data_IF_866808300602
#
_entry.id   IF_866808300602
#
_cell.length_a   1.000
_cell.length_b   1.000
_cell.length_c   1.000
_cell.angle_alpha   90.00
_cell.angle_beta   90.00
_cell.angle_gamma   90.00
#
_symmetry.space_group_name_H-M   'P 1'
#
loop_
_entity.id
_entity.type
_entity.pdbx_description
1 polymer ?
#
# COMPACT_ATOMS: atom_id res chain seq x y z
N UNK A 1 -4.69 -2.72 10.56
CA UNK A 1 -3.22 -3.29 10.71
C UNK A 1 -2.44 -2.20 9.72
N UNK A 2 -1.72 -1.56 10.74
CA UNK A 2 -0.10 -0.52 10.26
C UNK A 2 0.65 -1.34 10.46
N UNK A 3 1.47 -1.88 9.62
CA UNK A 3 2.73 -2.52 9.53
C UNK A 3 3.63 -1.35 9.16
N UNK A 4 4.40 -0.68 10.47
CA UNK A 4 5.50 0.04 10.30
C UNK A 4 6.70 -0.47 8.81
N UNK A 5 7.09 -1.51 9.43
CA UNK A 5 8.31 -2.09 9.01
C UNK A 5 8.37 -3.38 8.85
N UNK A 6 9.21 -3.95 7.78
CA UNK A 6 9.29 -5.87 8.25
C UNK A 6 11.51 -5.59 7.76
N UNK A 7 11.81 -6.66 8.57
CA UNK A 7 13.23 -6.57 8.38
C UNK A 7 13.96 -8.35 8.74
N UNK A 8 14.63 -8.57 7.57
CA UNK A 8 15.06 -10.01 7.19
C UNK A 8 16.20 -10.20 7.91
N UNK A 9 16.84 -10.95 8.69
CA UNK A 9 18.01 -11.17 8.99
C UNK A 9 18.55 -12.99 8.90
N UNK A 10 19.74 -12.98 8.51
CA UNK A 10 20.51 -14.22 9.06
C UNK A 10 20.65 -14.26 9.97
N UNK A 11 21.11 -16.10 10.46
CA UNK A 11 21.24 -16.69 12.01
C UNK A 11 22.57 -15.63 12.07
N UNK A 12 23.35 -15.09 11.76
CA UNK A 12 24.41 -13.99 12.48
C UNK A 12 24.10 -12.75 12.57
N UNK A 13 22.65 -12.30 12.59
CA UNK A 13 22.20 -11.27 12.68
C UNK A 13 22.36 -10.39 11.54
N UNK A 14 22.74 -10.23 10.53
CA UNK A 14 23.53 -9.35 9.40
C UNK A 14 21.90 -9.12 8.89
N UNK A 15 21.58 -7.92 8.51
CA UNK A 15 20.19 -7.69 7.83
C UNK A 15 20.32 -8.26 6.10
N UNK A 16 19.20 -8.87 5.84
CA UNK A 16 19.48 -9.38 3.89
C UNK A 16 18.45 -9.35 3.65
N UNK A 17 17.32 -8.28 3.86
CA UNK A 17 16.16 -7.69 3.63
C UNK A 17 15.10 -6.35 4.72
N UNK A 18 14.79 -5.66 4.06
CA UNK A 18 13.64 -4.78 5.25
C UNK A 18 13.43 -3.87 4.18
N UNK A 19 11.60 -3.87 4.74
CA UNK A 19 11.14 -2.70 3.71
C UNK A 19 10.59 -1.95 5.30
N UNK A 20 10.41 -0.55 4.82
CA UNK A 20 9.11 -0.10 5.29
C UNK A 20 7.82 0.63 4.76
N UNK A 21 6.79 0.58 5.50
CA UNK A 21 5.57 0.84 4.69
C UNK A 21 5.25 2.30 5.97
N UNK A 22 5.36 2.48 7.28
CA UNK A 22 4.55 3.26 7.33
C UNK A 22 5.54 4.71 8.10
N UNK A 23 4.55 5.56 7.48
CA UNK A 23 5.19 6.82 7.82
C UNK A 23 6.20 7.78 9.02
N UNK A 24 6.07 7.13 10.04
CA UNK A 24 6.56 7.29 11.34
C UNK A 24 8.22 7.56 11.29
N UNK A 25 8.82 8.31 11.66
CA UNK A 25 10.58 8.49 11.47
C UNK A 25 10.28 7.26 13.54
N UNK A 26 10.56 6.59 12.80
CA UNK A 26 11.50 5.80 14.15
C UNK A 26 12.97 6.63 14.53
N UNK A 27 13.08 6.35 15.80
CA UNK A 27 14.58 6.62 16.34
C UNK A 27 15.36 6.30 15.46
N UNK A 28 16.49 6.99 15.06
CA UNK A 28 17.81 6.69 14.24
C UNK A 28 18.05 4.93 15.10
N UNK A 29 18.22 4.73 16.19
CA UNK A 29 18.08 4.05 17.64
C UNK A 29 17.31 2.60 17.28
N UNK A 30 16.28 2.48 16.42
CA UNK A 30 15.98 1.69 16.37
C UNK A 30 16.19 0.12 15.60
N UNK A 31 17.05 1.05 14.46
CA UNK A 31 17.63 -0.25 13.68
C UNK A 31 18.76 -0.77 14.29
N UNK A 32 19.78 -0.34 15.16
CA UNK A 32 20.37 -1.22 16.26
C UNK A 32 19.77 -1.72 17.40
N UNK A 33 18.49 -1.18 17.63
CA UNK A 33 17.66 -2.02 18.51
C UNK A 33 17.21 -3.32 17.86
N UNK A 34 16.91 -3.25 17.24
CA UNK A 34 16.06 -4.86 16.11
C UNK A 34 17.07 -5.22 15.77
N UNK A 35 18.73 -5.10 15.54
CA UNK A 35 19.96 -5.83 15.48
C UNK A 35 20.39 -6.57 16.49
N UNK A 36 20.27 -6.12 17.39
CA UNK A 36 20.57 -6.23 19.03
C UNK A 36 19.10 -7.19 19.75
N UNK A 37 18.48 -6.80 19.21
CA UNK A 37 17.15 -7.81 19.21
C UNK A 37 16.91 -9.36 18.61
N UNK A 38 17.42 -9.23 17.52
CA UNK A 38 17.59 -10.31 16.61
C UNK A 38 19.15 -11.01 16.94
N UNK A 39 20.07 -10.65 17.30
CA UNK A 39 21.65 -11.55 18.26
C UNK A 39 20.44 -12.55 19.47
N UNK A 40 20.09 -11.35 20.16
CA UNK A 40 19.44 -12.34 21.14
C UNK A 40 18.20 -13.29 20.90
N UNK A 41 17.25 -13.17 20.20
CA UNK A 41 16.35 -14.03 19.61
C UNK A 41 17.06 -15.02 18.76
N UNK A 42 18.10 -15.13 18.25
CA UNK A 42 18.87 -15.98 17.21
C UNK A 42 19.65 -16.70 18.64
N UNK A 43 20.36 -15.86 19.66
CA UNK A 43 20.78 -16.69 20.44
C UNK A 43 20.15 -17.85 21.54
N UNK A 44 18.56 -17.79 21.36
CA UNK A 44 17.93 -17.61 22.55
C UNK A 44 17.73 -19.44 22.15
N UNK A 45 16.85 -20.24 23.76
CA UNK A 45 16.68 -21.62 22.91
C UNK A 45 15.52 -22.30 22.36
N UNK A 46 14.67 -21.35 22.09
CA UNK A 46 12.90 -21.32 21.44
C UNK A 46 13.35 -20.90 20.21
N UNK A 47 13.77 -21.88 19.46
CA UNK A 47 13.85 -21.71 18.04
C UNK A 47 12.20 -22.51 16.95
N UNK A 48 11.79 -21.78 15.89
CA UNK A 48 10.61 -22.17 15.43
C UNK A 48 9.21 -21.43 16.05
N UNK A 49 9.05 -20.46 17.44
CA UNK A 49 7.98 -20.20 17.75
C UNK A 49 7.81 -18.53 17.45
N UNK A 50 7.05 -18.53 17.31
CA UNK A 50 6.22 -16.93 17.08
C UNK A 50 6.55 -16.09 18.55
N UNK A 51 7.11 -15.30 18.38
CA UNK A 51 7.31 -14.18 19.65
C UNK A 51 6.54 -12.89 19.35
N UNK A 52 6.24 -12.11 20.56
CA UNK A 52 6.06 -10.95 20.40
C UNK A 52 6.61 -9.87 21.84
N UNK A 53 6.93 -8.57 21.46
CA UNK A 53 6.84 -7.42 22.21
C UNK A 53 6.22 -5.98 22.13
N UNK A 54 5.82 -5.49 23.32
CA UNK A 54 5.42 -4.24 23.18
C UNK A 54 6.34 -3.44 23.34
N UNK A 55 6.11 -2.22 22.68
CA UNK A 55 6.97 -1.35 23.23
C UNK A 55 6.07 0.17 23.38
N UNK A 56 5.76 0.57 24.20
CA UNK A 56 4.60 2.15 24.02
C UNK A 56 3.68 1.70 23.38
N UNK A 57 3.46 2.23 22.35
CA UNK A 57 2.86 2.59 20.98
C UNK A 57 3.25 1.68 20.10
N UNK A 58 4.31 0.49 20.14
CA UNK A 58 4.58 -0.50 18.86
C UNK A 58 4.90 -1.45 19.57
N UNK A 59 4.53 -2.65 19.01
CA UNK A 59 4.54 -3.86 19.09
C UNK A 59 5.40 -4.70 17.99
N UNK A 60 6.15 -5.37 18.52
CA UNK A 60 7.18 -6.06 17.39
C UNK A 60 7.09 -7.67 17.71
N UNK A 61 6.73 -8.06 16.75
CA UNK A 61 6.44 -9.76 16.32
C UNK A 61 7.46 -10.03 15.60
N UNK A 62 7.92 -11.31 15.60
CA UNK A 62 9.09 -12.40 15.42
C UNK A 62 9.04 -13.37 15.04
N UNK A 63 9.34 -14.12 13.75
CA UNK A 63 9.60 -15.30 14.30
C UNK A 63 10.96 -15.82 13.43
N UNK A 64 11.21 -16.87 14.09
CA UNK A 64 13.06 -17.83 13.93
C UNK A 64 12.98 -18.65 13.86
N UNK A 65 13.85 -19.05 12.75
CA UNK A 65 14.35 -20.47 13.14
C UNK A 65 15.94 -21.07 13.38
N UNK A 66 16.23 -21.80 12.64
CA UNK A 66 17.54 -22.65 13.03
C UNK A 66 18.62 -21.50 11.78
N UNK A 67 17.86 -20.93 11.20
CA UNK A 67 18.84 -20.17 10.19
C UNK A 67 18.97 -19.04 9.90
N UNK A 68 17.35 -18.03 10.29
CA UNK A 68 16.96 -17.01 9.97
C UNK A 68 16.06 -16.41 10.72
N UNK A 69 15.54 -14.81 10.96
CA UNK A 69 15.02 -14.55 11.35
C UNK A 69 14.29 -13.02 10.53
N UNK A 70 12.74 -13.05 11.17
CA UNK A 70 11.91 -12.08 10.45
C UNK A 70 11.73 -11.00 11.94
N UNK A 71 11.18 -9.95 11.95
CA UNK A 71 10.73 -8.41 12.52
C UNK A 71 9.79 -8.48 12.03
N UNK A 72 8.72 -8.05 12.33
CA UNK A 72 7.49 -6.83 12.32
C UNK A 72 7.17 -6.16 13.02
N UNK A 73 7.32 -4.64 12.69
CA UNK A 73 6.92 -3.67 13.47
C UNK A 73 5.67 -3.13 12.88
N UNK A 74 4.88 -3.03 13.84
CA UNK A 74 3.32 -2.56 13.90
C UNK A 74 2.57 -1.48 14.97
N UNK A 75 1.62 -0.83 15.17
CA UNK A 75 1.58 -0.02 15.93
C UNK A 75 0.55 -0.78 17.29
N UNK A 76 0.66 -0.83 18.17
CA UNK A 76 0.01 -0.91 19.16
C UNK A 76 -1.28 -1.51 19.75
N UNK A 77 -2.33 -0.63 18.76
CA UNK A 77 -3.42 -0.23 18.47
C UNK A 77 -3.88 -1.94 17.33
N UNK A 78 -3.35 -2.55 16.74
CA UNK A 78 -3.53 -3.28 15.75
C UNK A 78 -3.61 -4.77 16.54
N UNK A 79 -4.88 -4.99 16.30
CA UNK A 79 -5.04 -6.80 16.18
C UNK A 79 -4.09 -7.71 16.25
N UNK A 80 -3.77 -8.24 17.27
CA UNK A 80 -2.45 -8.84 17.53
C UNK A 80 -2.28 -10.55 16.18
N UNK A 81 -3.56 -10.46 16.51
CA UNK A 81 -3.69 -12.42 15.76
C UNK A 81 -3.67 -12.09 14.63
N UNK A 82 -4.43 -10.64 13.70
CA UNK A 82 -4.53 -10.51 12.23
C UNK A 82 -2.31 -10.18 12.01
N UNK A 83 -1.70 -9.72 12.56
CA UNK A 83 -0.40 -9.64 13.08
C UNK A 83 0.46 -10.95 13.13
N UNK A 84 -0.22 -11.72 13.46
CA UNK A 84 0.49 -12.87 13.73
C UNK A 84 0.23 -13.87 12.08
N UNK A 85 -1.34 -13.32 11.61
CA UNK A 85 -1.58 -14.51 10.49
C UNK A 85 -0.26 -13.69 9.47
N UNK A 86 -0.37 -12.38 9.28
CA UNK A 86 0.53 -11.62 8.36
C UNK A 86 1.65 -12.17 8.29
N UNK A 87 2.31 -12.04 9.60
CA UNK A 87 3.73 -12.65 9.63
C UNK A 87 3.83 -14.23 9.56
N UNK A 88 3.06 -14.54 9.16
CA UNK A 88 3.47 -16.37 8.59
C UNK A 88 3.35 -15.73 7.18
N UNK A 89 1.89 -15.37 6.70
CA UNK A 89 2.20 -15.45 5.00
C UNK A 89 3.15 -14.66 4.95
N UNK A 90 3.80 -13.63 5.00
CA UNK A 90 5.17 -13.08 5.05
C UNK A 90 6.24 -13.84 4.72
N UNK A 91 6.31 -14.78 6.66
CA UNK A 91 7.55 -15.63 6.71
C UNK A 91 7.37 -17.06 5.23
N UNK A 92 6.26 -17.02 4.83
CA UNK A 92 6.39 -18.56 3.87
C UNK A 92 6.68 -17.82 2.59
N UNK A 93 6.53 -16.86 1.91
CA UNK A 93 6.83 -15.75 0.68
C UNK A 93 8.96 -15.35 1.15
N UNK A 94 8.83 -14.93 2.42
CA UNK A 94 10.66 -14.99 2.44
C UNK A 94 11.32 -16.33 2.01
N UNK A 95 10.81 -17.44 2.50
CA UNK A 95 11.25 -18.99 2.45
C UNK A 95 11.15 -18.61 1.38
N UNK A 96 10.41 -18.84 0.22
CA UNK A 96 10.03 -19.04 -1.54
C UNK A 96 11.22 -18.47 -1.53
N UNK A 97 11.44 -16.73 -1.77
CA UNK A 97 12.11 -16.06 -2.45
C UNK A 97 13.63 -16.54 -2.33
N UNK A 98 13.83 -16.94 -0.82
CA UNK A 98 15.34 -17.05 -0.73
C UNK A 98 15.92 -18.83 -1.35
N UNK A 99 15.08 -19.62 -0.91
CA UNK A 99 15.16 -20.63 -1.97
C UNK A 99 15.20 -20.65 -3.34
N UNK A 100 14.91 -19.74 -4.18
CA UNK A 100 14.75 -18.93 -5.61
C UNK A 100 15.81 -18.35 -5.71
N UNK A 101 16.83 -17.98 -5.02
CA UNK A 101 17.60 -16.98 -4.85
C UNK A 101 16.99 -15.43 -5.22
N UNK A 102 16.09 -15.57 -5.09
CA UNK A 102 15.46 -14.03 -5.76
C UNK A 102 15.14 -13.02 -4.58
N UNK A 103 15.96 -12.73 -3.77
CA UNK A 103 15.83 -11.99 -2.23
C UNK A 103 15.82 -10.50 -3.32
N UNK A 104 16.25 -10.22 -4.44
CA UNK A 104 15.79 -8.93 -5.17
C UNK A 104 14.66 -8.60 -5.21
N UNK A 105 13.54 -9.58 -5.31
CA UNK A 105 12.15 -9.15 -5.88
C UNK A 105 11.23 -9.01 -4.23
N UNK A 106 12.12 -9.09 -3.48
CA UNK A 106 11.29 -9.04 -1.63
C UNK A 106 10.14 -7.88 -1.60
N UNK A 107 10.84 -6.85 -2.35
CA UNK A 107 9.94 -5.59 -1.88
C UNK A 107 8.59 -5.42 -2.87
N UNK A 108 8.70 -6.20 -4.11
CA UNK A 108 7.61 -6.08 -4.53
C UNK A 108 6.69 -7.09 -4.13
N UNK A 109 7.06 -8.55 -4.08
CA UNK A 109 6.26 -9.78 -3.29
C UNK A 109 5.39 -9.43 -1.49
N UNK A 110 6.19 -8.88 -0.98
CA UNK A 110 6.06 -8.22 0.26
C UNK A 110 5.06 -7.24 0.55
N UNK A 111 5.36 -6.63 -0.62
CA UNK A 111 3.67 -5.30 -0.51
C UNK A 111 2.81 -5.73 -0.99
N UNK A 112 2.57 -7.00 -2.02
CA UNK A 112 1.54 -7.32 -2.52
C UNK A 112 0.84 -8.16 -1.02
N UNK A 113 1.59 -8.64 -0.49
CA UNK A 113 1.21 -9.50 0.85
C UNK A 113 0.63 -8.62 1.98
N UNK A 114 1.74 -7.29 2.49
CA UNK A 114 0.90 -6.73 3.08
C UNK A 114 0.18 -5.74 2.64
N UNK A 115 -0.74 -5.66 1.53
CA UNK A 115 -1.15 -4.89 0.89
C UNK A 115 -2.21 -5.90 -0.04
N UNK A 116 -2.81 -7.08 0.68
CA UNK A 116 -3.42 -8.57 -0.16
C UNK A 116 -4.50 -8.16 0.42
N UNK A 117 -4.82 -7.45 1.42
CA UNK A 117 -6.35 -6.63 1.76
C UNK A 117 -6.87 -5.15 1.58
N UNK A 118 -5.92 -4.52 0.94
CA UNK A 118 -6.20 -2.87 0.74
C UNK A 118 -7.04 -3.01 -0.31
N UNK A 119 -7.83 -1.86 -0.06
CA UNK A 119 -8.59 -1.33 -0.13
C UNK A 119 -8.20 -0.10 -1.62
N UNK A 120 -8.20 -1.11 -2.87
CA UNK A 120 -7.55 0.00 -4.20
C UNK A 120 -8.46 0.97 -4.62
N UNK A 121 -8.06 2.34 -4.68
CA UNK A 121 -9.30 2.73 -5.11
C UNK A 121 -8.47 3.53 -6.11
N UNK A 122 -8.85 3.84 -7.26
CA UNK A 122 -8.18 4.26 -8.40
C UNK A 122 -8.77 5.54 -9.09
N UNK A 123 -7.79 6.67 -9.36
CA UNK A 123 -8.28 8.25 -9.62
C UNK A 123 -8.07 8.44 -11.15
N UNK A 124 -9.07 8.19 -11.92
CA UNK A 124 -8.92 7.99 -13.24
C UNK A 124 -9.27 9.37 -14.49
N UNK A 125 -9.27 9.45 -15.57
CA UNK A 125 -9.70 10.62 -16.13
C UNK A 125 -8.73 11.27 -17.07
N UNK A 126 -9.69 12.43 -17.94
CA UNK A 126 -8.86 12.56 -19.31
C UNK A 126 -6.78 13.41 -18.66
N UNK A 127 -6.31 14.01 -19.11
CA UNK A 127 -5.14 14.68 -18.56
C UNK A 127 -5.45 15.86 -17.76
N UNK A 128 -5.10 16.81 -17.14
CA UNK A 128 -5.30 18.04 -16.84
C UNK A 128 -6.72 18.31 -15.87
N UNK A 129 -7.36 17.38 -15.95
CA UNK A 129 -8.80 17.31 -14.94
C UNK A 129 -8.47 17.70 -13.42
N UNK A 130 -7.28 17.69 -12.68
CA UNK A 130 -7.05 17.14 -11.82
C UNK A 130 -6.65 16.38 -10.55
N UNK A 131 -6.72 15.14 -11.35
CA UNK A 131 -6.07 13.53 -10.76
C UNK A 131 -5.53 14.26 -9.56
N UNK A 132 -4.33 14.55 -9.79
CA UNK A 132 -2.91 14.62 -8.95
C UNK A 132 -3.25 15.82 -8.10
N UNK A 133 -3.69 16.68 -8.05
CA UNK A 133 -4.62 17.86 -7.02
C UNK A 133 -5.62 16.86 -6.32
N UNK A 134 -6.57 15.93 -6.51
CA UNK A 134 -7.47 15.40 -5.65
C UNK A 134 -6.56 14.16 -5.29
N UNK A 135 -6.13 13.59 -5.63
CA UNK A 135 -4.89 12.86 -4.95
C UNK A 135 -4.65 13.68 -4.02
N UNK A 136 -3.65 14.71 -4.04
CA UNK A 136 -3.08 15.27 -2.87
C UNK A 136 -3.73 15.72 -2.06
N UNK A 137 -5.03 15.96 -2.26
CA UNK A 137 -6.30 16.97 -1.28
C UNK A 137 -6.63 16.22 -0.47
N UNK A 138 -6.74 14.29 -0.79
CA UNK A 138 -7.54 13.47 -0.69
C UNK A 138 -6.24 13.12 0.77
N UNK A 139 -4.98 13.10 0.15
CA UNK A 139 -3.98 12.78 1.30
C UNK A 139 -3.47 13.74 2.57
N UNK A 140 -4.03 15.47 2.36
CA UNK A 140 -3.26 16.05 2.98
C UNK A 140 -2.12 16.35 2.74
N UNK A 141 -1.94 16.45 1.69
CA UNK A 141 -0.77 16.65 1.03
C UNK A 141 0.03 17.96 0.20
N UNK A 142 0.85 18.25 0.25
CA UNK A 142 1.07 19.53 -0.50
C UNK A 142 1.13 19.46 -1.99
N UNK A 143 -0.19 20.41 -2.27
CA UNK A 143 -0.90 20.68 -3.89
C UNK A 143 0.34 21.02 -4.67
N UNK A 144 0.53 20.08 -5.70
CA UNK A 144 1.65 20.80 -6.48
C UNK A 144 0.76 22.33 -7.28
N UNK A 145 1.65 23.31 -7.82
CA UNK A 145 0.92 24.37 -8.25
C UNK A 145 1.58 24.29 -9.76
N UNK A 146 2.34 23.51 -10.17
CA UNK A 146 2.98 23.59 -11.49
C UNK A 146 2.06 22.29 -12.11
N UNK A 147 1.29 21.95 -13.68
CA UNK A 147 0.94 20.73 -13.87
C UNK A 147 2.68 19.98 -14.09
N UNK A 148 2.34 18.91 -13.82
CA UNK A 148 3.32 17.78 -14.21
C UNK A 148 2.58 16.48 -14.74
N UNK A 149 2.42 16.36 -16.04
CA UNK A 149 1.40 15.16 -16.38
C UNK A 149 2.17 13.87 -15.49
N UNK A 150 0.93 12.80 -15.30
CA UNK A 150 1.66 11.57 -14.74
C UNK A 150 1.84 10.73 -16.08
N UNK A 151 2.99 10.13 -14.97
CA UNK A 151 3.71 8.66 -16.12
C UNK A 151 3.05 7.88 -15.57
N UNK A 152 2.41 6.96 -16.63
CA UNK A 152 1.72 5.36 -16.61
C UNK A 152 0.71 5.53 -15.13
N UNK A 153 1.31 5.46 -14.21
CA UNK A 153 0.35 5.25 -12.51
C UNK A 153 1.60 5.70 -11.46
N UNK A 154 0.86 6.29 -10.60
CA UNK A 154 1.73 6.83 -9.63
C UNK A 154 0.93 6.03 -7.88
N UNK A 155 1.42 5.57 -7.35
CA UNK A 155 0.12 4.59 -6.01
C UNK A 155 1.07 5.32 -5.23
N UNK A 156 -0.19 5.55 -4.30
CA UNK A 156 0.09 6.19 -2.95
C UNK A 156 -1.00 5.71 -1.64
N UNK A 157 0.08 5.55 -0.89
CA UNK A 157 -0.71 5.04 0.81
C UNK A 157 -1.49 6.20 1.65
N UNK A 158 -2.45 5.51 1.86
CA UNK A 158 -3.31 6.56 2.64
C UNK A 158 -3.20 6.08 4.25
N UNK A 159 -2.55 7.14 4.50
CA UNK A 159 -2.32 7.40 6.64
C UNK A 159 -3.22 6.35 7.17
N UNK A 160 -2.85 6.05 8.21
CA UNK A 160 -3.96 5.25 8.88
C UNK A 160 -4.84 7.20 9.87
N UNK A 161 -6.23 6.34 9.81
CA UNK A 161 -7.20 7.17 10.84
C UNK A 161 -7.68 7.73 9.55
N UNK A 162 -7.83 8.10 8.33
CA UNK A 162 -8.06 8.49 7.10
C UNK A 162 -9.81 8.51 7.08
N UNK A 163 -9.52 6.42 7.15
CA UNK A 163 -10.76 5.74 6.35
C UNK A 163 -11.46 4.91 7.37
N UNK A 164 -11.44 5.44 9.20
CA UNK A 164 -11.75 4.96 10.32
C UNK A 164 -10.65 3.64 10.60
N UNK A 165 -10.86 2.53 11.24
CA UNK A 165 -10.25 1.18 11.92
C UNK A 165 -10.15 0.44 10.19
N UNK A 166 -9.83 0.88 9.39
CA UNK A 166 -9.50 -0.07 7.57
C UNK A 166 -8.07 0.32 8.05
N UNK A 167 -7.21 -0.19 7.72
CA UNK A 167 -5.71 -0.26 7.19
C UNK A 167 -5.23 -0.48 5.94
N UNK A 168 -4.50 0.01 5.38
CA UNK A 168 -4.53 -0.67 3.79
C UNK A 168 -5.00 0.06 2.73
N UNK A 169 -5.24 1.30 2.39
CA UNK A 169 -6.13 2.08 1.38
C UNK A 169 -4.55 2.52 0.32
N UNK A 170 -5.24 1.68 -0.63
CA UNK A 170 -3.92 1.96 -1.91
C UNK A 170 -5.08 3.35 -2.85
N UNK A 171 -4.32 4.78 -2.85
CA UNK A 171 -4.47 5.40 -4.16
C UNK A 171 -3.60 5.78 -5.06
N UNK A 172 -4.28 4.98 -6.46
CA UNK A 172 -3.47 4.55 -7.88
C UNK A 172 -4.01 5.82 -8.51
N UNK A 173 -3.25 6.82 -8.90
CA UNK A 173 -3.45 8.36 -9.65
C UNK A 173 -2.67 7.30 -10.87
N UNK A 174 -3.77 7.24 -11.85
CA UNK A 174 -3.69 6.67 -12.96
C UNK A 174 -3.48 8.05 -14.07
N UNK A 175 -2.71 7.57 -15.29
CA UNK A 175 -2.41 8.42 -16.37
C UNK A 175 -3.70 8.82 -17.06
N UNK A 176 -3.85 9.67 -17.89
CA UNK A 176 -5.15 10.19 -18.46
C UNK A 176 -4.84 10.16 -20.14
N UNK A 177 -3.78 10.37 -20.25
CA UNK A 177 -3.00 10.20 -22.09
C UNK A 177 -3.56 9.07 -22.24
N UNK A 178 -3.90 9.11 -24.09
CA UNK A 178 -4.23 8.11 -24.51
C UNK A 178 -3.36 7.47 -25.18
N UNK A 179 -1.94 7.51 -24.81
CA UNK A 179 -0.44 6.98 -24.86
C UNK A 179 -0.95 5.68 -23.69
N UNK A 180 -1.39 5.91 -22.75
CA UNK A 180 -1.28 4.44 -21.72
C UNK A 180 -2.49 3.66 -21.85
N UNK A 181 -3.85 3.91 -23.14
CA UNK A 181 -4.90 2.96 -23.28
C UNK A 181 -4.65 2.18 -23.07
N UNK A 182 -3.86 1.20 -23.56
CA UNK A 182 -3.47 0.09 -23.59
C UNK A 182 -3.45 -0.75 -22.30
N UNK A 183 -3.14 0.20 -21.13
CA UNK A 183 -2.83 -0.04 -19.48
C UNK A 183 -3.90 0.38 -18.83
N UNK A 184 -4.78 0.58 -19.13
CA UNK A 184 -5.61 1.13 -18.21
C UNK A 184 -6.55 0.21 -17.76
N UNK A 185 -7.10 -0.75 -18.66
CA UNK A 185 -7.40 -2.33 -18.29
C UNK A 185 -6.59 -2.88 -16.89
N UNK A 186 -5.29 -2.85 -16.68
CA UNK A 186 -4.45 -3.35 -16.13
C UNK A 186 -4.24 -2.61 -14.83
N UNK A 187 -4.25 -1.02 -14.57
CA UNK A 187 -4.44 -0.32 -13.87
C UNK A 187 -5.97 -0.40 -13.31
N UNK A 188 -6.64 -0.54 -13.81
CA UNK A 188 -8.26 -0.57 -13.10
C UNK A 188 -8.71 -1.69 -12.26
N UNK A 189 -7.92 -2.89 -13.10
CA UNK A 189 -8.50 -4.24 -12.57
C UNK A 189 -8.35 -3.70 -10.64
N UNK A 190 -9.30 -4.85 -10.16
CA UNK A 190 -9.50 -5.11 -9.20
C UNK A 190 -9.47 -3.64 -7.96
N UNK A 191 -9.81 -2.76 -8.95
CA UNK A 191 -10.24 -1.19 -7.99
C UNK A 191 -11.72 -1.40 -7.31
N UNK A 192 -11.82 -1.10 -5.73
CA UNK A 192 -12.48 -1.02 -5.30
C UNK A 192 -13.23 -0.48 -5.03
N UNK A 193 -13.04 0.64 -5.52
CA UNK A 193 -13.28 2.09 -6.35
C UNK A 193 -12.62 2.66 -7.25
N UNK A 194 -13.38 3.27 -8.23
CA UNK A 194 -12.90 4.59 -9.09
C UNK A 194 -13.87 5.95 -8.82
N UNK A 195 -12.52 6.58 -8.70
CA UNK A 195 -13.24 7.91 -9.31
C UNK A 195 -12.72 8.70 -10.16
N UNK A 196 -14.05 8.61 -11.25
CA UNK A 196 -13.81 9.52 -12.31
C UNK A 196 -13.43 10.95 -12.48
N UNK A 197 -12.86 11.62 -12.61
CA UNK A 197 -12.11 13.21 -12.37
C UNK A 197 -12.83 13.78 -13.89
N UNK A 198 -13.26 14.87 -13.46
CA UNK A 198 -13.89 15.77 -15.61
C UNK A 198 -13.29 16.82 -15.02
N UNK A 199 -13.41 17.91 -15.64
CA UNK A 199 -13.74 19.03 -16.12
C UNK A 199 -14.93 19.74 -16.24
N UNK A 200 -15.23 21.16 -16.29
CA UNK A 200 -16.75 21.59 -16.87
C UNK A 200 -16.39 21.51 -18.47
N UNK A 201 -15.49 20.79 -19.02
CA UNK A 201 -15.51 20.87 -20.79
C UNK A 201 -16.07 19.36 -21.26
N UNK A 202 -16.67 20.24 -22.26
CA UNK A 202 -17.95 18.88 -22.79
C UNK A 202 -17.08 17.69 -23.81
N UNK A 203 -15.96 18.08 -24.20
CA UNK A 203 -14.89 16.72 -24.09
C UNK A 203 -14.92 15.59 -23.20
N UNK A 204 -13.96 15.94 -21.96
CA UNK A 204 -13.90 15.86 -20.88
C UNK A 204 -15.29 14.86 -20.30
N UNK A 205 -16.62 15.12 -20.66
CA UNK A 205 -17.48 14.41 -20.11
C UNK A 205 -17.99 13.54 -21.20
N UNK A 206 -18.17 13.64 -22.01
CA UNK A 206 -18.43 13.08 -23.06
C UNK A 206 -17.55 11.64 -23.31
N UNK A 207 -15.82 12.14 -22.90
CA UNK A 207 -15.21 11.23 -22.90
C UNK A 207 -15.02 10.17 -21.51
N UNK A 208 -15.70 10.83 -20.75
CA UNK A 208 -16.20 9.75 -19.16
C UNK A 208 -17.01 8.98 -19.47
N UNK A 209 -18.44 9.33 -20.07
CA UNK A 209 -19.43 8.77 -20.41
C UNK A 209 -19.14 7.59 -21.42
N UNK A 210 -18.32 7.41 -22.15
CA UNK A 210 -17.48 6.79 -23.27
C UNK A 210 -17.24 5.63 -22.26
N UNK A 211 -16.20 5.75 -21.39
CA UNK A 211 -15.15 5.08 -20.49
C UNK A 211 -15.73 4.60 -19.68
N UNK A 212 -16.90 5.15 -19.16
CA UNK A 212 -17.68 4.21 -17.77
C UNK A 212 -17.49 3.24 -18.32
N UNK A 213 -18.94 3.37 -19.91
CA UNK A 213 -19.66 2.15 -20.50
C UNK A 213 -18.53 0.74 -20.27
N UNK A 214 -16.85 1.32 -20.61
CA UNK A 214 -15.71 0.22 -21.23
C UNK A 214 -15.82 -0.19 -20.02
N UNK A 215 -15.08 0.55 -18.87
CA UNK A 215 -14.96 -0.56 -17.58
C UNK A 215 -16.00 -0.36 -16.71
N UNK A 216 -17.00 -0.65 -16.61
CA UNK A 216 -18.28 -0.32 -15.64
C UNK A 216 -18.96 -2.31 -15.45
N UNK A 217 -18.12 -3.25 -16.50
CA UNK A 217 -18.24 -4.46 -16.17
C UNK A 217 -17.20 -5.30 -15.31
N UNK A 218 -16.16 -3.93 -15.00
CA UNK A 218 -15.26 -4.49 -14.32
C UNK A 218 -14.67 -3.96 -13.04
N UNK A 219 -15.97 -3.04 -12.38
CA UNK A 219 -15.76 -2.26 -10.95
C UNK A 219 -16.81 -2.17 -10.65
N UNK A 220 -16.53 -2.45 -9.18
CA UNK A 220 -17.72 -2.47 -8.14
C UNK A 220 -18.91 -0.79 -8.07
N UNK A 221 -17.90 -0.12 -7.58
CA UNK A 221 -18.48 1.23 -7.70
C UNK A 221 -17.66 2.77 -8.33
N UNK A 222 -17.98 3.42 -9.01
CA UNK A 222 -17.79 4.42 -9.70
C UNK A 222 -18.64 5.61 -8.99
N UNK A 223 -17.78 6.70 -8.72
CA UNK A 223 -17.70 8.30 -8.48
C UNK A 223 -17.29 9.40 -9.85
N UNK A 224 -18.89 10.04 -10.13
CA UNK A 224 -17.78 10.89 -11.24
C UNK A 224 -18.02 12.17 -10.20
N UNK A 225 -16.53 13.02 -10.29
CA UNK A 225 -16.24 13.94 -9.51
C UNK A 225 -15.74 15.27 -10.64
N UNK A 226 -16.78 16.16 -10.29
CA UNK A 226 -15.93 17.49 -11.00
C UNK A 226 -14.91 18.41 -10.73
N UNK A 227 -14.26 18.89 -11.61
CA UNK A 227 -12.91 19.55 -10.85
C UNK A 227 -13.03 20.96 -10.49
N UNK A 228 -14.19 21.56 -10.62
CA UNK A 228 -14.98 22.61 -10.25
C UNK A 228 -15.79 22.78 -8.99
N UNK A 229 -16.24 22.25 -8.85
CA UNK A 229 -17.26 21.60 -7.50
C UNK A 229 -16.99 20.35 -6.78
N UNK A 230 -16.07 20.44 -5.51
CA UNK A 230 -15.73 18.95 -4.93
C UNK A 230 -17.27 18.56 -4.37
N UNK A 231 -18.55 19.28 -4.64
CA UNK A 231 -19.47 18.58 -4.10
C UNK A 231 -20.80 18.25 -5.12
N UNK A 232 -20.49 16.94 -6.02
CA UNK A 232 -21.35 16.85 -6.55
C UNK A 232 -20.57 15.26 -6.52
N UNK A 233 -21.01 13.95 -5.82
CA UNK A 233 -20.68 12.76 -5.68
C UNK A 233 -22.20 12.02 -6.33
N UNK A 234 -21.94 12.19 -7.51
CA UNK A 234 -23.13 11.12 -8.08
C UNK A 234 -22.76 9.64 -7.85
N UNK A 235 -23.14 9.06 -6.77
CA UNK A 235 -22.58 7.50 -6.53
C UNK A 235 -24.00 7.08 -7.72
N UNK A 236 -22.82 6.31 -8.57
CA UNK A 236 -23.43 5.69 -9.81
C UNK A 236 -23.07 3.97 -9.15
N UNK A 237 -23.73 3.74 -8.03
CA UNK A 237 -23.54 2.23 -8.01
C UNK A 237 -24.84 0.85 -8.63
N UNK A 238 -23.93 0.57 -9.72
CA UNK A 238 -24.18 -0.92 -10.62
C UNK A 238 -24.48 -1.58 -9.75
N UNK A 239 -26.12 -2.42 -10.04
CA UNK A 239 -25.92 -3.65 -9.00
C UNK A 239 -25.38 -5.02 -9.58
#
# INVERSE_FOLDING_TARGET
MMIQALYLFDNNGNPLAHERFGARSFPSKINHFITSFAELVNNGSKKDELGFAEFSQLQVLYKANSTKSLFMIADSIDLRDNLLTMLEKVWGECSTLINQGQISDWKTRIFDIVFDQAIKISIFGRPAVGKTTLTSYLLKETIPLVYKPTIGVVIKHVPTGFFGNHTGVLVWDIAGQDTFSTLWPIYLKNSHLVLITTDSGLETVLWSRRILKSVSSAITSIVLLPSQDVMIADIVAFP
#
